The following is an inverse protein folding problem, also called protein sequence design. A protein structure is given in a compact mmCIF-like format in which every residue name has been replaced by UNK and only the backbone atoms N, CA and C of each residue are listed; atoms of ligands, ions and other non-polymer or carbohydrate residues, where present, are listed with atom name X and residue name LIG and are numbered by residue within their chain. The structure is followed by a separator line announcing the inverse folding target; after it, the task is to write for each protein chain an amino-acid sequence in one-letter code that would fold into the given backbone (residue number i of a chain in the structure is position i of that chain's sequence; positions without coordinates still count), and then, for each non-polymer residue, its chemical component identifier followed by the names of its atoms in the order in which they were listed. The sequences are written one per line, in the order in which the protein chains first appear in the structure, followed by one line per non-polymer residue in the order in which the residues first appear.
data_IF_298446698935
#
_entry.id   IF_298446698935
#
_cell.length_a   1.000
_cell.length_b   1.000
_cell.length_c   1.000
_cell.angle_alpha   90.00
_cell.angle_beta   90.00
_cell.angle_gamma   90.00
#
_symmetry.space_group_name_H-M   'P 1'
#
loop_
_entity.id
_entity.type
_entity.pdbx_description
1 polymer ?
#
# COMPACT_ATOMS: atom_id res chain seq x y z
N UNK A 1 -13.55 -6.53 -3.07
CA UNK A 1 -12.33 -4.99 -2.64
C UNK A 1 -11.89 -5.30 -4.25
N UNK A 2 -11.94 -3.84 -4.14
CA UNK A 2 -11.50 -2.91 -5.50
C UNK A 2 -9.66 -3.43 -5.65
N UNK A 3 -8.99 -3.45 -6.32
CA UNK A 3 -7.51 -3.86 -6.60
C UNK A 3 -7.08 -2.75 -7.76
N UNK A 4 -5.88 -2.19 -6.92
CA UNK A 4 -5.11 -0.85 -7.88
C UNK A 4 -3.88 -1.12 -7.72
N UNK A 5 -3.09 -1.35 -8.60
CA UNK A 5 -1.94 -1.44 -8.62
C UNK A 5 -1.29 -0.76 -10.10
N UNK A 6 -0.15 -0.25 -10.05
CA UNK A 6 0.54 0.79 -10.93
C UNK A 6 1.04 0.03 -12.52
N UNK A 7 2.09 -1.26 -12.19
CA UNK A 7 1.55 -2.05 -12.98
C UNK A 7 1.39 -3.49 -12.97
N UNK A 8 1.49 -4.18 -13.43
CA UNK A 8 1.56 -5.75 -13.35
C UNK A 8 3.06 -5.96 -13.88
N UNK A 9 3.64 -6.74 -12.70
CA UNK A 9 4.43 -7.74 -13.08
C UNK A 9 4.62 -8.54 -14.10
N UNK A 10 5.11 -8.95 -15.22
CA UNK A 10 4.66 -9.73 -15.94
C UNK A 10 5.25 -11.02 -15.61
N UNK A 11 6.72 -10.71 -15.60
CA UNK A 11 7.61 -12.05 -15.04
C UNK A 11 7.86 -12.63 -13.51
N UNK A 12 7.48 -11.79 -12.24
CA UNK A 12 7.71 -11.63 -10.95
C UNK A 12 6.93 -13.12 -10.48
N UNK A 13 7.10 -13.41 -9.83
CA UNK A 13 6.45 -13.94 -8.44
C UNK A 13 5.25 -13.16 -8.04
N UNK A 14 4.48 -13.50 -8.03
CA UNK A 14 2.74 -12.84 -7.39
C UNK A 14 2.97 -13.05 -5.66
N UNK A 15 2.67 -11.86 -5.03
CA UNK A 15 2.19 -12.15 -3.57
C UNK A 15 1.25 -11.03 -3.21
N UNK A 16 0.25 -11.64 -1.79
CA UNK A 16 -1.04 -11.06 -2.07
C UNK A 16 -1.25 -11.01 -0.35
N UNK A 17 -0.87 -10.22 -0.03
CA UNK A 17 -1.04 -9.76 1.75
C UNK A 17 -2.68 -9.04 2.20
N UNK A 18 -3.75 -9.98 1.83
CA UNK A 18 -5.00 -9.19 2.31
C UNK A 18 -5.28 -9.02 3.53
N UNK A 19 -4.33 -8.30 4.57
CA UNK A 19 -4.38 -7.97 5.53
C UNK A 19 -4.59 -6.23 6.04
N UNK A 20 -5.86 -6.32 6.50
CA UNK A 20 -6.17 -4.54 6.52
C UNK A 20 -5.63 -3.72 7.73
N UNK A 21 -4.98 -4.68 8.77
CA UNK A 21 -4.12 -4.58 10.23
C UNK A 21 -2.81 -4.43 10.10
N UNK A 22 -2.66 -3.00 9.31
CA UNK A 22 -1.12 -3.23 9.43
C UNK A 22 -0.86 -2.27 11.02
N UNK A 23 0.56 -3.09 11.77
CA UNK A 23 1.33 -2.44 12.67
C UNK A 23 2.63 -1.68 12.31
N UNK A 24 2.90 -2.60 12.04
CA UNK A 24 4.75 -2.26 11.45
C UNK A 24 4.71 -2.03 10.23
N UNK A 25 5.82 -1.54 9.13
CA UNK A 25 6.03 -1.25 8.09
C UNK A 25 7.79 -1.85 8.46
N UNK A 26 8.37 -2.76 7.64
CA UNK A 26 9.68 -2.90 7.65
C UNK A 26 10.19 -2.55 5.84
N UNK A 27 11.21 -1.93 5.75
CA UNK A 27 11.21 -1.37 4.36
C UNK A 27 12.57 -1.69 4.31
N UNK A 28 13.57 -2.20 3.53
CA UNK A 28 15.05 -2.01 2.91
C UNK A 28 15.12 -1.36 1.73
N UNK A 29 16.15 -0.40 1.38
CA UNK A 29 15.62 0.50 0.31
C UNK A 29 17.39 1.39 0.33
N UNK A 30 17.42 1.99 -1.06
CA UNK A 30 18.63 2.61 -1.61
C UNK A 30 18.33 3.49 -2.41
N UNK A 31 18.76 3.08 -3.25
CA UNK A 31 18.37 4.18 -5.08
C UNK A 31 17.32 2.89 -5.96
N UNK A 32 16.39 2.71 -5.06
CA UNK A 32 15.33 1.82 -5.02
C UNK A 32 14.73 0.80 -4.01
N UNK A 33 13.36 0.42 -3.51
CA UNK A 33 13.17 -0.38 -2.68
C UNK A 33 13.28 -1.73 -3.05
N UNK A 34 14.39 -2.54 -2.57
CA UNK A 34 14.98 -3.67 -2.26
C UNK A 34 13.79 -4.43 -1.75
N UNK A 35 13.22 -4.45 -0.51
CA UNK A 35 12.27 -4.97 0.02
C UNK A 35 10.80 -4.52 1.04
N UNK A 36 9.70 -5.36 1.15
CA UNK A 36 8.96 -4.92 2.15
C UNK A 36 8.70 -5.85 2.77
N UNK A 37 8.24 -5.62 4.11
CA UNK A 37 7.60 -6.25 5.21
C UNK A 37 7.13 -5.75 6.23
N UNK A 38 5.72 -6.81 6.40
CA UNK A 38 4.50 -6.33 7.18
C UNK A 38 4.17 -6.92 8.61
N UNK A 39 4.15 -5.80 9.35
CA UNK A 39 3.99 -6.65 10.75
C UNK A 39 2.21 -6.23 11.14
N UNK A 40 0.89 -7.83 10.89
CA UNK A 40 -0.25 -7.35 11.15
C UNK A 40 -1.15 -7.79 12.49
N UNK A 41 -1.81 -7.43 12.35
CA UNK A 41 -2.79 -8.33 13.60
C UNK A 41 -4.14 -8.88 12.77
N UNK A 42 -4.12 -10.10 13.12
CA UNK A 42 -4.45 -11.11 12.27
C UNK A 42 -5.42 -12.32 13.67
N UNK A 43 -7.02 -12.42 13.44
CA UNK A 43 -7.44 -13.01 14.42
C UNK A 43 -7.15 -12.72 15.86
N UNK A 44 -6.65 -11.03 16.05
CA UNK A 44 -5.91 -10.83 17.77
C UNK A 44 -4.62 -10.99 17.97
N UNK A 45 -3.64 -11.67 16.84
CA UNK A 45 -2.18 -11.99 17.21
C UNK A 45 -1.72 -11.25 16.03
N UNK A 46 -0.54 -10.76 16.53
CA UNK A 46 0.33 -10.16 15.54
C UNK A 46 1.15 -11.58 15.07
N UNK A 47 0.99 -11.09 13.48
CA UNK A 47 1.62 -11.94 12.24
C UNK A 47 2.68 -11.54 11.35
N UNK A 48 3.35 -12.19 11.36
CA UNK A 48 4.65 -10.94 10.54
C UNK A 48 4.86 -11.59 9.01
N UNK A 49 3.84 -10.60 8.10
CA UNK A 49 4.51 -11.07 6.51
C UNK A 49 5.14 -12.35 5.75
N UNK A 50 5.64 -12.73 5.05
CA UNK A 50 6.80 -12.95 4.31
C UNK A 50 7.42 -11.55 3.51
N UNK A 51 8.64 -11.76 3.35
CA UNK A 51 9.15 -10.70 3.01
C UNK A 51 9.03 -10.53 1.22
N UNK A 52 8.91 -9.30 1.05
CA UNK A 52 8.78 -9.25 -0.42
C UNK A 52 9.59 -8.13 -0.89
N UNK A 53 10.87 -8.79 -2.12
CA UNK A 53 11.62 -8.67 -2.28
C UNK A 53 13.17 -9.31 -1.92
N UNK A 54 14.13 -8.91 -2.08
CA UNK A 54 15.37 -9.54 -1.73
C UNK A 54 16.05 -8.50 -0.57
N UNK A 55 17.05 -9.30 -0.01
CA UNK A 55 18.51 -9.03 0.52
C UNK A 55 19.18 -7.77 0.60
N UNK A 56 19.14 -6.93 -0.53
CA UNK A 56 19.82 -6.32 -0.62
C UNK A 56 19.11 -4.59 0.20
N UNK A 57 20.09 -3.65 -0.20
CA UNK A 57 20.35 -1.94 0.42
C UNK A 57 20.98 -1.87 1.06
N UNK A 58 21.11 -0.18 1.19
CA UNK A 58 22.01 0.04 1.90
C UNK A 58 21.43 0.92 2.93
N UNK A 59 20.18 0.97 3.53
CA UNK A 59 19.59 1.47 4.62
C UNK A 59 17.99 1.16 4.75
N UNK A 60 17.56 0.37 5.72
CA UNK A 60 16.47 0.08 6.80
C UNK A 60 15.74 0.58 7.31
N UNK A 61 15.12 0.89 7.04
CA UNK A 61 13.71 1.99 7.83
C UNK A 61 12.54 1.02 8.73
N UNK A 62 12.20 1.41 9.67
CA UNK A 62 10.83 0.82 10.33
C UNK A 62 9.64 1.95 10.65
N UNK A 63 8.62 1.85 10.21
CA UNK A 63 7.51 2.38 10.56
C UNK A 63 6.95 1.82 11.71
N UNK A 64 6.57 2.38 12.42
CA UNK A 64 5.52 2.22 13.60
C UNK A 64 4.17 2.92 13.79
N UNK A 65 3.26 2.00 13.34
CA UNK A 65 2.00 2.70 13.46
C UNK A 65 1.35 2.84 15.19
N UNK A 66 0.75 3.76 15.13
CA UNK A 66 0.48 4.36 16.73
C UNK A 66 -1.14 3.57 16.62
N UNK A 67 -1.10 2.08 16.59
CA UNK A 67 -2.70 1.00 16.20
C UNK A 67 -3.11 1.31 17.76
N UNK A 68 -4.67 1.19 17.60
CA UNK A 68 -5.73 1.46 16.67
C UNK A 68 -5.72 2.91 15.94
N UNK A 69 -5.55 3.83 16.21
CA UNK A 69 -5.81 5.18 15.89
C UNK A 69 -4.49 5.80 14.81
N UNK A 70 -3.54 5.16 14.56
CA UNK A 70 -2.92 5.76 13.40
C UNK A 70 -2.87 4.27 11.90
N UNK A 71 -3.62 4.81 10.89
CA UNK A 71 -3.85 3.58 9.94
C UNK A 71 -3.25 4.41 8.86
N UNK A 72 -2.93 3.27 7.27
CA UNK A 72 -2.92 3.97 5.95
C UNK A 72 -4.14 4.34 5.36
N UNK A 73 -3.99 5.73 4.62
CA UNK A 73 -4.82 6.05 4.34
C UNK A 73 -4.53 6.18 2.71
N UNK A 74 -3.72 6.59 2.49
CA UNK A 74 -2.92 6.83 0.77
C UNK A 74 -1.17 5.76 0.59
N UNK A 75 -0.64 5.49 -0.54
CA UNK A 75 0.64 5.27 -0.86
C UNK A 75 0.93 5.85 -2.35
N UNK A 76 1.85 6.48 -2.30
CA UNK A 76 2.38 7.28 -3.46
C UNK A 76 4.27 6.65 -3.77
N UNK A 77 4.36 6.91 -5.03
CA UNK A 77 5.63 6.67 -4.98
C UNK A 77 6.11 6.64 -6.55
N UNK A 78 7.22 6.19 -7.02
CA UNK A 78 7.92 6.21 -8.50
C UNK A 78 8.66 4.62 -8.76
N UNK A 79 8.27 4.16 -9.87
CA UNK A 79 8.35 3.14 -10.86
C UNK A 79 9.46 3.35 -12.10
N UNK A 80 10.00 2.27 -12.34
CA UNK A 80 10.29 2.19 -13.87
C UNK A 80 9.90 1.21 -14.45
N UNK A 81 9.52 1.50 -15.33
CA UNK A 81 8.86 0.57 -16.52
C UNK A 81 10.13 0.52 -17.57
N UNK A 82 10.62 -0.91 -17.52
CA UNK A 82 11.58 -0.87 -18.66
C UNK A 82 11.18 -1.33 -20.05
N UNK A 83 11.68 -0.37 -21.37
CA UNK A 83 11.41 -0.45 -22.37
C UNK A 83 12.21 -2.09 -22.97
N UNK A 84 11.77 -2.88 -24.20
CA UNK A 84 12.06 -4.03 -24.33
C UNK A 84 13.64 -4.30 -25.01
N UNK A 85 14.44 -3.14 -24.85
CA UNK A 85 15.78 -2.55 -25.55
C UNK A 85 17.30 -2.93 -25.00
N UNK A 86 16.81 -3.24 -23.73
CA UNK A 86 17.75 -3.90 -22.91
C UNK A 86 17.79 -4.79 -22.20
N UNK A 87 19.30 -5.70 -22.38
CA UNK A 87 19.75 -6.67 -22.36
C UNK A 87 18.96 -7.69 -20.80
N UNK A 88 18.62 -7.10 -19.49
CA UNK A 88 18.37 -7.07 -18.51
C UNK A 88 17.36 -6.66 -18.13
N UNK A 89 16.15 -6.80 -18.51
CA UNK A 89 14.68 -6.00 -18.07
C UNK A 89 14.59 -6.24 -16.92
N UNK A 90 14.12 -5.17 -15.52
CA UNK A 90 13.86 -5.83 -14.42
C UNK A 90 12.39 -4.45 -14.46
N UNK A 91 11.26 -4.44 -14.22
CA UNK A 91 10.65 -3.17 -13.57
C UNK A 91 10.71 -3.46 -11.95
N UNK A 92 11.19 -2.18 -11.44
CA UNK A 92 11.23 -2.12 -9.62
C UNK A 92 10.51 -0.98 -9.02
N UNK A 93 10.19 -0.97 -7.83
CA UNK A 93 9.75 0.59 -7.04
C UNK A 93 10.47 1.20 -7.18
N UNK A 94 11.38 2.22 -7.44
CA UNK A 94 12.07 3.22 -7.56
C UNK A 94 12.28 3.91 -5.52
N UNK A 95 10.70 4.56 -5.37
CA UNK A 95 10.67 5.01 -3.79
C UNK A 95 9.28 4.76 -3.73
N UNK A 96 8.64 4.97 -2.38
CA UNK A 96 7.26 4.56 -1.85
C UNK A 96 7.68 5.43 -0.55
N UNK A 97 6.63 6.19 -0.45
CA UNK A 97 6.11 6.87 0.89
C UNK A 97 4.31 6.19 1.58
N UNK A 98 4.26 6.17 2.50
CA UNK A 98 3.28 5.55 3.32
C UNK A 98 1.97 7.10 3.86
N UNK A 99 1.33 7.41 3.21
CA UNK A 99 0.07 8.19 4.48
C UNK A 99 -0.65 7.46 5.28
N UNK A 100 -0.77 7.98 6.65
CA UNK A 100 -1.41 7.60 7.67
C UNK A 100 -2.57 8.70 7.42
N UNK A 101 -3.64 8.60 8.39
CA UNK A 101 -4.36 9.74 9.18
C UNK A 101 -3.86 10.70 10.10
N UNK A 102 -2.19 10.56 10.10
CA UNK A 102 -2.06 11.47 11.70
C UNK A 102 0.10 11.88 11.28
N UNK A 103 0.06 10.98 9.99
CA UNK A 103 1.62 11.46 9.23
C UNK A 103 2.00 10.94 8.24
N UNK A 104 3.30 11.02 7.17
CA UNK A 104 3.78 10.62 6.50
C UNK A 104 5.16 9.46 6.43
N UNK A 105 4.97 8.93 6.41
CA UNK A 105 6.44 8.68 6.26
C UNK A 105 7.55 8.10 5.00
N UNK A 106 8.28 8.00 4.88
CA UNK A 106 9.37 8.30 3.67
C UNK A 106 9.82 9.55 2.74
N UNK A 107 10.31 9.75 1.28
CA UNK A 107 10.34 8.52 0.41
C UNK A 107 11.13 7.47 1.09
N UNK A 108 10.99 6.03 1.12
CA UNK A 108 12.08 5.00 0.78
C UNK A 108 12.52 5.34 -0.50
N UNK A 109 13.69 5.20 -0.74
CA UNK A 109 14.17 4.61 -1.92
C UNK A 109 14.91 5.82 -2.88
N UNK A 110 15.04 6.62 -3.82
CA UNK A 110 15.21 7.58 -4.55
C UNK A 110 14.60 7.50 -6.06
N UNK A 111 14.02 8.39 -6.38
CA UNK A 111 13.22 8.41 -7.83
C UNK A 111 14.51 9.10 -8.97
N UNK A 112 14.60 9.04 -9.82
CA UNK A 112 14.93 10.01 -11.13
C UNK A 112 13.88 10.44 -12.14
N UNK A 113 13.98 11.64 -12.78
CA UNK A 113 13.42 12.30 -13.39
C UNK A 113 12.20 11.62 -14.49
N UNK A 114 12.93 10.66 -14.85
CA UNK A 114 12.67 9.42 -15.74
C UNK A 114 11.43 8.46 -15.29
N UNK A 115 11.27 8.37 -13.88
CA UNK A 115 10.28 7.40 -13.37
C UNK A 115 9.05 7.92 -13.37
N UNK A 116 8.42 7.15 -13.63
CA UNK A 116 6.64 6.99 -13.11
C UNK A 116 5.99 7.18 -12.03
N UNK A 117 5.48 7.91 -12.03
CA UNK A 117 4.73 7.98 -10.35
C UNK A 117 3.34 7.34 -10.46
N UNK A 118 3.12 7.63 -9.16
CA UNK A 118 1.75 6.79 -8.34
C UNK A 118 1.21 7.27 -7.66
N UNK A 119 0.36 7.56 -7.44
CA UNK A 119 -0.49 7.75 -6.16
C UNK A 119 -1.79 7.32 -5.92
N UNK A 120 -1.84 6.69 -4.93
CA UNK A 120 -3.46 5.75 -4.35
C UNK A 120 -3.82 6.33 -3.11
N UNK A 121 -5.01 7.42 -3.05
CA UNK A 121 -5.52 8.11 -2.27
C UNK A 121 -6.95 7.01 -2.24
N UNK A 122 -6.79 6.95 -0.95
CA UNK A 122 -8.09 5.78 -0.01
C UNK A 122 -8.83 6.35 0.98
N UNK A 123 -8.55 7.43 1.38
CA UNK A 123 -9.23 8.03 2.61
C UNK A 123 -8.76 7.39 3.74
N UNK A 124 -9.70 8.46 4.95
CA UNK A 124 -9.86 7.74 6.07
C UNK A 124 -10.45 6.81 6.65
N UNK A 125 -11.86 6.62 5.62
CA UNK A 125 -12.87 5.89 6.04
C UNK A 125 -12.85 4.50 6.25
N UNK A 126 -11.62 3.84 6.43
CA UNK A 126 -11.06 2.78 6.62
C UNK A 126 -11.20 1.70 5.59
N UNK A 127 -11.09 2.79 4.02
CA UNK A 127 -11.12 1.70 2.70
C UNK A 127 -10.13 0.74 2.84
N UNK A 128 -8.59 1.19 3.54
CA UNK A 128 -7.54 -0.12 3.34
C UNK A 128 -7.65 -1.29 3.44
N UNK A 129 -7.27 -2.24 2.36
CA UNK A 129 -7.65 -3.85 2.11
C UNK A 129 -6.76 -5.00 2.45
N UNK A 130 -5.51 -4.02 2.57
CA UNK A 130 -4.37 -5.14 2.35
C UNK A 130 -3.79 -4.86 1.30
N UNK A 131 -2.44 -4.96 0.95
CA UNK A 131 -1.06 -5.09 0.28
C UNK A 131 -1.32 -6.71 -0.85
N UNK A 132 -0.46 -5.72 -2.32
CA UNK A 132 -0.24 -6.82 -3.11
C UNK A 132 0.54 -6.59 -4.15
N UNK A 133 1.27 -7.62 -4.83
CA UNK A 133 2.41 -6.89 -5.33
C UNK A 133 3.07 -8.35 -6.46
N UNK A 134 4.21 -8.06 -7.02
CA UNK A 134 5.08 -8.88 -7.49
C UNK A 134 6.43 -8.50 -7.06
N UNK A 135 7.49 -9.66 -6.81
CA UNK A 135 8.68 -9.30 -6.97
C UNK A 135 9.94 -10.28 -7.90
N UNK A 136 10.51 -9.09 -8.72
CA UNK A 136 11.28 -10.54 -9.90
C UNK A 136 12.63 -9.70 -9.07
N UNK A 137 13.93 -11.59 -9.72
CA UNK A 137 15.17 -11.16 -9.22
C UNK A 137 15.81 -10.56 -8.42
N UNK A 138 15.27 -11.09 -6.89
CA UNK A 138 15.26 -10.14 -5.81
C UNK A 138 15.27 -8.64 -5.50
N UNK A 139 14.19 -7.81 -6.21
CA UNK A 139 13.41 -6.73 -6.06
C UNK A 139 11.88 -6.55 -5.88
N UNK A 140 11.60 -5.96 -5.24
CA UNK A 140 10.15 -5.64 -5.43
C UNK A 140 10.16 -4.84 -6.76
N UNK A 141 9.11 -5.72 -7.01
CA UNK A 141 8.95 -5.05 -8.54
C UNK A 141 7.57 -4.17 -8.96
N UNK A 142 6.62 -4.88 -8.26
CA UNK A 142 4.98 -3.98 -7.79
C UNK A 142 4.99 -3.83 -6.44
N UNK A 143 4.05 -3.08 -6.49
CA UNK A 143 2.80 -3.28 -4.79
C UNK A 143 1.75 -2.53 -5.47
N UNK A 144 0.40 -3.15 -4.81
CA UNK A 144 -0.56 -2.27 -5.27
C UNK A 144 -1.35 -2.03 -3.66
N UNK A 145 -2.67 -1.74 -3.99
CA UNK A 145 -3.29 -2.29 -2.71
C UNK A 145 -4.86 -2.59 -2.86
N UNK A 146 -5.68 -3.29 -1.85
CA UNK A 146 -7.11 -3.45 -1.72
C UNK A 146 -7.28 -2.62 -1.29
N UNK A 147 -8.71 -2.26 -1.52
CA UNK A 147 -9.55 -0.97 -1.48
C UNK A 147 -10.91 -1.53 -1.14
N UNK A 148 -11.69 -1.47 0.17
CA UNK A 148 -12.71 -1.90 0.69
C UNK A 148 -13.93 -0.90 -0.13
N UNK A 149 -15.20 -1.43 -0.79
CA UNK A 149 -16.14 -0.55 -0.89
C UNK A 149 -16.43 -0.17 0.39
N UNK A 150 -17.16 1.31 0.78
CA UNK A 150 -17.74 1.58 1.42
C UNK A 150 -18.93 1.21 1.23
N UNK A 151 -19.78 0.20 1.90
CA UNK A 151 -21.10 0.03 1.97
C UNK A 151 -21.57 1.09 2.92
N UNK A 152 -22.32 2.00 2.65
CA UNK A 152 -22.62 3.13 3.62
C UNK A 152 -24.13 1.71 3.47
N UNK A 153 -23.85 1.56 5.14
CA UNK A 153 -25.40 1.00 5.96
C UNK A 153 -25.85 2.56 6.71
N UNK A 154 -26.53 3.47 5.64
CA UNK A 154 -27.00 4.50 5.99
C UNK A 154 -28.35 4.04 6.22
N UNK A 155 -29.15 3.94 7.52
CA UNK A 155 -30.32 3.87 7.65
C UNK A 155 -30.54 5.04 7.34
N UNK A 156 -31.26 5.58 6.00
CA UNK A 156 -31.98 6.37 5.52
C UNK A 156 -32.97 7.06 6.76
N UNK A 157 -32.74 7.53 7.65
CA UNK A 157 -33.57 8.23 8.86
C UNK A 157 -35.03 9.23 7.66
N UNK A 158 -36.14 8.45 7.72
CA UNK A 158 -37.18 8.88 7.03
C UNK A 158 -37.66 10.59 8.12
N UNK A 159 -37.27 12.11 7.82
CA UNK A 159 -37.61 12.82 8.42
C UNK A 159 -38.83 13.06 7.43
N UNK A 160 -39.68 11.90 7.37
CA UNK A 160 -40.95 12.46 7.02
C UNK A 160 -42.50 11.92 8.11
N UNK A 161 -42.14 12.17 9.39
CA UNK A 161 -43.69 11.82 10.09
C UNK A 161 -43.05 13.25 11.22
N UNK A 162 -44.14 14.30 11.06
CA UNK A 162 -44.84 14.90 11.93
C UNK A 162 -45.25 16.22 11.16
N UNK A 163 -46.30 16.16 10.65
CA UNK A 163 -46.99 17.55 10.23
C UNK A 163 -48.57 16.49 10.99
N UNK A 164 -48.73 16.52 12.15
CA UNK A 164 -49.78 15.93 13.02
C UNK A 164 -50.62 17.64 13.26
N UNK A 165 -51.96 17.39 12.87
CA UNK A 165 -52.99 18.14 13.09
C UNK A 165 -52.78 19.54 14.58
N UNK A 166 -52.54 20.73 14.31
CA UNK A 166 -53.65 21.72 14.96
C UNK A 166 -54.25 22.42 14.38
N UNK A 167 -55.49 22.24 14.77
CA UNK A 167 -56.57 23.48 14.73
C UNK A 167 -57.43 23.78 13.71
#
# INVERSE_FOLDING_TARGET
MIKVCPFIGLNGEIWDDKEDKVVKIFISHGRRVNFIQFLYIKNGFFVLSNKHGGDGGLRFDTIKLDYPSEFITWIRGYYVEFHPTVIQPANYVTSITFGTNKATYGPFGTHESSDTEFDFQFGTDGAFGGFHGTTHIHYLESIGVYIKPITCSTTVENREANNSDVS
#
